data_IF_418932682502
#
_entry.id   IF_418932682502
#
_cell.length_a   1.000
_cell.length_b   1.000
_cell.length_c   1.000
_cell.angle_alpha   90.00
_cell.angle_beta   90.00
_cell.angle_gamma   90.00
#
_symmetry.space_group_name_H-M   'P 1'
#
loop_
_entity.id
_entity.type
_entity.pdbx_description
1 polymer ?
#
# COMPACT_ATOMS: atom_id res chain seq x y z
N UNK A 1 5.45 -4.66 -29.69
CA UNK A 1 5.91 -4.61 -28.51
C UNK A 1 7.33 -5.11 -28.74
N UNK A 2 8.53 -4.32 -28.76
CA UNK A 2 9.67 -4.92 -28.55
C UNK A 2 9.72 -6.15 -27.17
N UNK A 3 10.29 -7.18 -27.43
CA UNK A 3 10.39 -8.58 -26.97
C UNK A 3 11.81 -8.40 -26.28
N UNK A 4 11.87 -8.45 -24.81
CA UNK A 4 13.24 -8.66 -24.29
C UNK A 4 13.58 -9.75 -23.91
N UNK A 5 14.37 -10.76 -24.68
CA UNK A 5 14.49 -12.02 -24.08
C UNK A 5 15.38 -12.57 -23.19
N UNK A 6 16.07 -11.30 -22.86
CA UNK A 6 17.30 -11.46 -21.55
C UNK A 6 16.15 -10.89 -20.66
N UNK A 7 15.63 -10.35 -20.59
CA UNK A 7 14.66 -9.75 -19.34
C UNK A 7 13.40 -11.09 -18.89
N UNK A 8 12.85 -11.59 -20.19
CA UNK A 8 11.81 -12.69 -20.01
C UNK A 8 12.86 -13.72 -19.18
N UNK A 9 14.11 -13.87 -19.36
CA UNK A 9 15.17 -14.94 -18.60
C UNK A 9 15.17 -14.78 -17.46
N UNK A 10 15.31 -13.38 -16.82
CA UNK A 10 15.44 -13.22 -16.11
C UNK A 10 14.62 -13.08 -14.76
N UNK A 11 13.13 -12.74 -15.40
CA UNK A 11 11.89 -12.67 -14.75
C UNK A 11 11.56 -14.45 -14.72
N UNK A 12 12.10 -14.88 -15.44
CA UNK A 12 11.72 -16.49 -15.25
C UNK A 12 12.45 -17.60 -13.77
N UNK A 13 14.04 -16.82 -14.18
CA UNK A 13 14.57 -17.16 -13.61
C UNK A 13 14.77 -16.61 -11.92
N UNK A 14 13.95 -14.99 -11.70
CA UNK A 14 13.64 -14.79 -10.22
C UNK A 14 12.59 -15.64 -9.44
N UNK A 15 11.69 -16.85 -9.93
CA UNK A 15 10.71 -17.05 -9.38
C UNK A 15 10.12 -16.05 -9.16
N UNK A 16 9.18 -15.72 -10.11
CA UNK A 16 8.36 -14.53 -9.11
C UNK A 16 6.93 -14.94 -8.55
N UNK A 17 6.91 -14.23 -7.30
CA UNK A 17 5.45 -14.45 -6.90
C UNK A 17 4.35 -13.05 -7.19
N UNK A 18 3.28 -13.62 -7.53
CA UNK A 18 2.15 -13.01 -7.87
C UNK A 18 1.32 -12.46 -6.68
N UNK A 19 1.33 -11.05 -6.96
CA UNK A 19 0.71 -10.52 -5.78
C UNK A 19 -1.20 -10.21 -6.21
N UNK A 20 -2.08 -9.56 -5.54
CA UNK A 20 -3.29 -9.04 -6.63
C UNK A 20 -3.06 -8.35 -7.75
N UNK A 21 -2.41 -6.97 -7.12
CA UNK A 21 -1.88 -6.08 -7.97
C UNK A 21 -1.22 -6.41 -9.23
N UNK A 22 -0.17 -7.48 -9.04
CA UNK A 22 0.43 -8.13 -10.34
C UNK A 22 -0.62 -8.96 -11.51
N UNK A 23 -1.38 -10.18 -10.61
CA UNK A 23 -2.28 -11.08 -11.24
C UNK A 23 -3.51 -9.59 -11.81
N UNK A 24 -3.75 -8.99 -11.21
CA UNK A 24 -4.98 -8.01 -11.78
C UNK A 24 -4.95 -7.76 -13.20
N UNK A 25 -3.40 -6.87 -12.81
CA UNK A 25 -2.78 -6.34 -14.31
C UNK A 25 -2.37 -7.17 -15.32
N UNK A 26 -2.10 -8.72 -15.48
CA UNK A 26 -1.67 -9.42 -16.14
C UNK A 26 -2.92 -9.70 -16.91
N UNK A 27 -4.25 -10.00 -15.65
CA UNK A 27 -5.46 -10.78 -16.25
C UNK A 27 -6.19 -8.91 -17.46
N UNK A 28 -5.96 -7.89 -16.67
CA UNK A 28 -6.06 -7.04 -17.28
C UNK A 28 -5.86 -7.07 -18.65
N UNK A 29 -4.62 -6.93 -18.71
CA UNK A 29 -3.64 -6.54 -20.00
C UNK A 29 -2.05 -7.05 -19.78
N UNK A 30 -1.79 -8.47 -20.28
CA UNK A 30 -0.70 -9.12 -20.58
C UNK A 30 0.16 -7.92 -20.85
N UNK A 31 0.30 -7.20 -22.20
CA UNK A 31 1.07 -5.95 -22.43
C UNK A 31 1.18 -5.02 -21.12
N UNK A 32 0.62 -4.50 -20.71
CA UNK A 32 1.06 -3.61 -19.47
C UNK A 32 1.10 -4.69 -18.71
N UNK A 33 1.09 -5.46 -17.91
CA UNK A 33 1.79 -6.57 -17.19
C UNK A 33 3.51 -6.56 -17.47
N UNK A 34 3.50 -6.91 -19.03
CA UNK A 34 4.97 -7.07 -19.68
C UNK A 34 5.89 -5.92 -19.04
N UNK A 35 5.00 -4.66 -19.64
CA UNK A 35 5.88 -3.40 -19.58
C UNK A 35 5.97 -3.14 -17.92
N UNK A 36 5.39 -3.39 -16.99
CA UNK A 36 5.75 -2.69 -15.81
C UNK A 36 6.59 -3.90 -14.88
N UNK A 37 5.72 -5.40 -14.77
CA UNK A 37 6.89 -6.63 -13.91
C UNK A 37 7.88 -6.64 -15.24
N UNK A 38 7.89 -7.20 -15.88
CA UNK A 38 8.97 -7.85 -16.51
C UNK A 38 10.32 -6.55 -17.50
N UNK A 39 10.00 -5.50 -17.98
CA UNK A 39 10.70 -4.32 -18.65
C UNK A 39 11.43 -3.70 -17.18
N UNK A 40 10.07 -3.73 -16.24
CA UNK A 40 10.42 -2.58 -14.86
C UNK A 40 10.30 -0.98 -15.30
N UNK A 41 9.44 -0.84 -16.62
CA UNK A 41 9.23 0.38 -16.68
C UNK A 41 7.74 0.48 -16.19
N UNK A 42 7.63 0.77 -14.99
CA UNK A 42 6.50 1.50 -14.41
C UNK A 42 6.28 3.04 -14.09
N UNK A 43 5.04 3.69 -14.60
CA UNK A 43 5.02 5.07 -14.01
C UNK A 43 4.40 5.03 -13.24
N UNK A 44 5.08 5.43 -11.68
CA UNK A 44 4.30 5.49 -10.70
C UNK A 44 3.36 6.72 -10.43
N UNK A 45 2.25 6.44 -11.29
CA UNK A 45 1.01 7.66 -10.65
C UNK A 45 0.28 7.69 -9.69
N UNK A 46 0.80 8.83 -8.68
CA UNK A 46 0.64 9.08 -7.02
C UNK A 46 -1.17 9.50 -7.16
N UNK A 47 -1.98 8.50 -7.43
CA UNK A 47 -3.24 8.71 -7.43
C UNK A 47 -3.62 8.74 -5.90
N UNK A 48 -4.32 10.57 -5.54
CA UNK A 48 -4.54 10.92 -4.10
C UNK A 48 -5.36 9.74 -3.49
N UNK A 49 -6.67 9.21 -3.89
CA UNK A 49 -6.73 8.14 -3.59
C UNK A 49 -6.41 7.10 -2.99
N UNK A 50 -5.24 6.58 -3.79
CA UNK A 50 -4.58 5.30 -2.84
C UNK A 50 -3.85 5.58 -1.88
N UNK A 51 -3.20 6.93 -1.53
CA UNK A 51 -2.44 7.53 -0.29
C UNK A 51 -3.39 7.85 0.22
N UNK A 52 -4.63 8.34 0.35
CA UNK A 52 -5.92 8.72 1.28
C UNK A 52 -5.51 7.04 1.59
N UNK A 53 -6.11 5.98 1.32
CA UNK A 53 -6.34 4.48 1.89
C UNK A 53 -4.99 4.01 2.35
N UNK A 54 -3.80 4.49 2.14
CA UNK A 54 -2.36 4.16 3.03
C UNK A 54 -2.60 4.25 3.96
N UNK A 55 -3.14 5.74 4.18
CA UNK A 55 -3.00 6.90 5.51
C UNK A 55 -3.90 6.31 6.67
N UNK A 56 -5.03 5.83 6.06
CA UNK A 56 -6.40 5.70 6.98
C UNK A 56 -5.72 3.91 7.59
N UNK A 57 -4.83 3.30 6.66
CA UNK A 57 -4.41 1.61 6.96
C UNK A 57 -3.09 2.05 7.78
N UNK A 58 -2.27 2.84 7.90
CA UNK A 58 -1.56 3.41 8.53
C UNK A 58 -1.82 3.70 9.76
N UNK A 59 -2.68 4.47 9.95
CA UNK A 59 -3.32 5.14 10.95
C UNK A 59 -3.83 4.19 12.03
N UNK A 60 -4.55 3.21 11.30
CA UNK A 60 -5.11 2.10 12.64
C UNK A 60 -4.94 1.02 12.33
N UNK A 61 -3.76 0.83 11.66
CA UNK A 61 -3.44 -0.94 12.09
C UNK A 61 -1.97 -0.69 12.61
N UNK A 62 -1.24 0.42 12.21
CA UNK A 62 0.33 0.66 12.44
C UNK A 62 0.80 2.23 12.17
N UNK A 63 -0.47 2.85 13.99
CA UNK A 63 0.48 4.08 14.08
C UNK A 63 1.84 4.65 14.03
N UNK A 64 2.36 3.71 14.64
CA UNK A 64 3.86 4.18 15.36
C UNK A 64 4.52 4.19 13.73
N UNK A 65 4.30 3.56 12.00
CA UNK A 65 5.07 3.31 11.46
C UNK A 65 4.49 4.84 10.63
N UNK A 66 3.72 5.75 10.79
CA UNK A 66 3.04 7.05 10.18
C UNK A 66 3.99 8.15 9.95
N UNK A 67 5.23 8.36 10.89
CA UNK A 67 5.77 9.30 10.76
C UNK A 67 7.17 8.42 9.61
N UNK A 68 7.53 7.57 9.61
CA UNK A 68 8.29 6.57 8.57
C UNK A 68 7.99 6.83 7.48
N UNK A 69 6.65 6.27 7.21
CA UNK A 69 5.78 6.35 5.99
C UNK A 69 5.78 7.47 5.28
N UNK A 70 4.97 8.78 5.91
CA UNK A 70 4.42 9.75 5.58
C UNK A 70 5.09 10.67 6.04
N UNK A 71 5.24 12.27 5.18
CA UNK A 71 5.56 13.26 5.44
C UNK A 71 4.36 14.49 5.31
N UNK A 72 4.32 15.33 5.75
CA UNK A 72 3.18 16.46 5.51
C UNK A 72 3.47 17.88 5.11
N UNK A 73 3.09 17.97 3.80
CA UNK A 73 3.95 19.35 3.44
C UNK A 73 3.15 20.52 4.41
N UNK A 74 4.54 21.48 4.27
CA UNK A 74 4.64 22.51 5.17
C UNK A 74 3.49 23.88 4.66
N UNK A 75 2.61 24.14 5.77
CA UNK A 75 1.66 25.33 5.14
C UNK A 75 2.13 26.23 4.26
N UNK A 76 3.16 26.65 4.70
CA UNK A 76 4.13 27.90 3.84
C UNK A 76 5.24 27.23 3.26
N UNK A 77 5.10 27.73 2.00
CA UNK A 77 6.21 27.42 1.31
C UNK A 77 6.67 28.53 0.65
N UNK A 78 7.98 28.18 1.01
CA UNK A 78 9.60 29.49 0.82
C UNK A 78 9.35 29.73 -0.34
N UNK A 79 9.83 31.12 -0.84
CA UNK A 79 9.69 31.87 -1.84
C UNK A 79 11.00 30.56 -2.86
N UNK A 80 10.56 30.89 -4.08
CA UNK A 80 11.50 30.23 -5.67
C UNK A 80 13.29 30.26 -4.81
N UNK A 81 13.54 31.81 -4.67
CA UNK A 81 14.87 32.00 -4.07
C UNK A 81 15.24 31.47 -2.81
N UNK A 82 14.54 31.09 -1.53
CA UNK A 82 14.78 30.59 -0.70
C UNK A 82 14.89 28.90 -1.24
N UNK A 83 13.86 28.68 -1.44
CA UNK A 83 13.76 27.35 -1.64
C UNK A 83 15.19 26.69 -2.39
N UNK A 84 15.74 27.68 -3.54
CA UNK A 84 17.12 27.20 -4.12
C UNK A 84 18.23 26.84 -2.94
N UNK A 85 18.04 27.89 -2.02
CA UNK A 85 19.29 28.06 -1.00
C UNK A 85 18.98 26.66 -0.06
N UNK A 86 17.49 25.85 0.24
CA UNK A 86 17.61 25.34 0.98
C UNK A 86 17.84 24.15 0.45
N UNK A 87 17.29 23.66 -1.08
CA UNK A 87 17.84 22.83 -1.89
C UNK A 87 19.47 22.74 -1.70
N UNK A 88 20.20 23.07 -2.11
CA UNK A 88 21.78 23.48 -1.78
C UNK A 88 22.08 22.49 -0.60
N UNK A 89 21.54 23.15 0.78
CA UNK A 89 21.94 22.58 1.61
C UNK A 89 21.61 21.15 2.62
N UNK A 90 20.52 20.56 1.42
CA UNK A 90 20.10 18.90 1.36
C UNK A 90 21.33 18.07 1.12
N UNK A 91 22.32 18.29 0.73
CA UNK A 91 23.57 17.42 0.39
C UNK A 91 24.47 17.39 1.65
N UNK A 92 24.32 18.48 3.13
CA UNK A 92 24.60 17.97 4.07
C UNK A 92 23.59 17.08 4.87
N UNK A 93 22.72 16.71 5.08
CA UNK A 93 21.76 15.71 5.85
C UNK A 93 21.60 16.07 7.40
N UNK A 94 21.81 17.62 7.12
CA UNK A 94 21.47 17.89 8.47
C UNK A 94 20.66 18.72 9.31
N UNK A 95 19.28 18.32 10.18
CA UNK A 95 18.11 18.83 9.78
C UNK A 95 17.98 20.03 11.30
N UNK A 96 19.25 20.21 11.50
CA UNK A 96 19.53 21.67 12.69
C UNK A 96 20.71 22.40 11.95
N UNK A 97 19.41 23.58 11.03
CA UNK A 97 19.72 24.47 10.07
C UNK A 97 20.64 26.02 11.14
N UNK A 98 20.67 25.58 12.42
CA UNK A 98 21.77 26.40 12.90
C UNK A 98 22.99 25.88 13.30
N UNK A 99 23.42 25.13 12.90
CA UNK A 99 24.73 24.22 12.79
C UNK A 99 25.47 24.26 11.36
N UNK A 100 24.89 24.81 10.29
CA UNK A 100 24.85 25.21 8.96
C UNK A 100 25.05 26.72 8.45
N UNK A 101 25.63 27.34 9.65
CA UNK A 101 25.62 29.19 9.71
C UNK A 101 26.51 29.23 8.32
N UNK A 102 27.54 28.78 7.91
CA UNK A 102 28.45 29.15 7.26
C UNK A 102 28.23 28.72 5.68
N UNK A 103 26.97 27.27 5.80
CA UNK A 103 26.76 26.75 4.91
C UNK A 103 26.08 27.94 4.15
N UNK A 104 24.91 28.07 4.87
CA UNK A 104 23.75 28.96 4.66
C UNK A 104 24.44 30.19 3.75
N UNK A 105 25.55 30.68 4.74
CA UNK A 105 25.77 32.09 4.17
C UNK A 105 26.90 31.96 2.79
N UNK A 106 27.34 30.38 2.28
CA UNK A 106 28.11 30.31 1.20
C UNK A 106 26.68 30.42 0.15
N UNK A 107 25.95 29.26 0.56
CA UNK A 107 24.72 29.42 -0.49
C UNK A 107 23.84 31.08 -0.62
N UNK A 108 23.65 31.83 0.11
CA UNK A 108 22.70 33.09 -0.05
C UNK A 108 24.39 33.93 -0.93
N UNK A 109 25.36 33.74 -0.86
CA UNK A 109 26.16 34.46 -1.86
C UNK A 109 26.02 33.73 -3.32
N UNK A 110 26.55 32.08 -3.25
CA UNK A 110 26.21 31.62 -4.60
C UNK A 110 25.02 32.07 -5.20
N UNK A 111 23.38 32.31 -4.62
CA UNK A 111 22.26 32.72 -5.10
C UNK A 111 21.70 34.33 -5.37
N UNK A 112 23.33 34.88 -4.50
CA UNK A 112 23.40 36.15 -5.06
C UNK A 112 21.56 36.92 -3.76
N UNK A 113 21.19 36.10 -2.77
CA UNK A 113 20.26 36.78 -1.66
C UNK A 113 20.49 37.05 -0.43
N UNK A 114 19.91 38.12 -0.33
CA UNK A 114 20.30 39.06 1.06
C UNK A 114 21.06 39.48 1.07
N UNK A 115 22.29 40.02 -0.29
CA UNK A 115 23.20 40.73 -0.07
C UNK A 115 23.57 42.00 0.08
N UNK A 116 22.23 42.90 0.50
CA UNK A 116 21.97 44.10 0.84
C UNK A 116 22.35 44.43 2.77
N UNK A 117 22.25 43.18 3.07
CA UNK A 117 22.46 43.12 4.57
C UNK A 117 23.85 43.15 4.55
N UNK A 118 24.47 43.76 5.48
CA UNK A 118 25.88 44.01 6.04
C UNK A 118 26.47 42.77 6.98
N UNK A 119 25.21 42.58 7.81
CA UNK A 119 25.75 41.47 9.02
C UNK A 119 25.08 40.35 8.53
N UNK A 120 25.78 39.38 8.79
CA UNK A 120 25.92 38.15 8.70
C UNK A 120 24.62 37.62 9.30
N UNK A 121 24.91 37.99 10.95
CA UNK A 121 23.62 37.14 11.62
C UNK A 121 22.16 37.79 11.48
N UNK A 122 21.94 38.91 10.75
CA UNK A 122 20.45 38.97 9.92
C UNK A 122 20.16 38.78 8.62
N UNK A 123 21.45 37.81 7.82
CA UNK A 123 21.22 36.67 6.24
C UNK A 123 20.84 35.36 7.03
N UNK A 124 21.18 35.28 8.21
CA UNK A 124 20.97 34.15 8.87
C UNK A 124 19.82 33.53 9.53
N UNK A 125 19.50 34.91 9.96
CA UNK A 125 18.15 35.35 10.82
C UNK A 125 16.34 35.15 9.62
N UNK A 126 17.01 35.28 8.05
CA UNK A 126 16.07 35.68 7.14
C UNK A 126 16.04 33.93 6.53
N UNK A 127 16.96 33.15 6.82
CA UNK A 127 17.32 31.94 6.05
C UNK A 127 16.02 30.71 7.62
N UNK A 128 16.73 31.10 8.92
CA UNK A 128 16.49 30.14 10.23
C UNK A 128 15.50 30.44 10.73
N UNK A 129 13.92 30.85 9.98
CA UNK A 129 12.85 30.99 10.86
C UNK A 129 12.08 29.75 10.80
N UNK A 130 11.29 29.29 11.75
CA UNK A 130 10.75 28.54 11.52
C UNK A 130 9.78 27.56 10.42
N UNK A 131 9.19 28.34 9.62
CA UNK A 131 8.79 28.19 8.50
C UNK A 131 9.74 27.04 7.55
N UNK A 132 10.74 28.29 7.16
CA UNK A 132 12.42 27.56 6.34
C UNK A 132 12.72 26.51 7.24
N UNK A 133 12.92 26.53 8.29
CA UNK A 133 13.33 24.90 9.28
C UNK A 133 12.12 23.60 8.67
N UNK A 134 11.28 23.90 8.90
CA UNK A 134 10.06 22.67 8.49
C UNK A 134 9.94 22.73 7.24
N UNK A 135 9.89 23.56 6.08
CA UNK A 135 10.40 23.23 5.00
C UNK A 135 12.05 22.13 4.46
N UNK A 136 12.59 22.43 5.07
CA UNK A 136 14.05 22.14 5.12
C UNK A 136 13.91 20.84 5.86
N UNK A 137 13.10 20.43 6.98
CA UNK A 137 12.93 19.16 7.61
C UNK A 137 12.19 18.55 6.55
N UNK A 138 11.11 19.31 5.67
CA UNK A 138 10.53 18.56 4.90
C UNK A 138 11.40 17.85 3.73
N UNK A 139 12.19 18.76 3.05
CA UNK A 139 12.91 18.45 1.61
C UNK A 139 14.21 17.05 2.25
N UNK A 140 14.33 16.86 3.49
CA UNK A 140 14.97 16.01 3.76
C UNK A 140 14.44 14.79 4.17
N UNK A 141 13.26 15.13 4.20
CA UNK A 141 12.39 13.50 3.92
C UNK A 141 11.67 13.26 3.01
N UNK A 142 12.20 13.44 1.99
CA UNK A 142 11.82 13.45 0.62
C UNK A 142 11.89 11.90 -0.22
N UNK A 143 12.00 11.21 0.76
CA UNK A 143 11.91 9.87 0.52
C UNK A 143 10.26 9.13 0.88
N UNK A 144 10.10 9.69 1.84
CA UNK A 144 8.31 9.20 2.62
C UNK A 144 7.32 9.96 1.22
N UNK A 145 6.15 9.37 1.65
CA UNK A 145 5.07 9.37 0.69
C UNK A 145 4.56 10.96 1.34
N UNK A 146 4.61 12.44 -0.08
CA UNK A 146 3.93 13.89 0.77
C UNK A 146 2.21 13.49 0.69
N UNK A 147 1.92 14.48 1.89
CA UNK A 147 0.62 14.12 1.71
C UNK A 147 0.41 15.95 2.29
N UNK A 148 -0.88 16.41 2.14
CA UNK A 148 -0.98 17.88 2.66
C UNK A 148 -1.87 17.91 3.99
N UNK A 149 -1.87 18.85 4.98
CA UNK A 149 -2.75 18.81 6.05
C UNK A 149 -4.02 18.18 5.76
N UNK A 150 -4.87 18.98 4.87
CA UNK A 150 -6.29 18.49 4.95
C UNK A 150 -6.06 17.40 4.29
N UNK A 151 -5.60 16.38 3.71
CA UNK A 151 -5.60 15.54 3.69
C UNK A 151 -5.38 14.07 4.73
N UNK A 152 -4.33 14.68 5.54
CA UNK A 152 -3.97 14.23 7.06
C UNK A 152 -5.24 14.23 8.12
N UNK A 153 -6.15 15.71 7.87
CA UNK A 153 -6.96 15.48 8.53
C UNK A 153 -8.32 15.05 8.07
N UNK A 154 -8.36 15.37 7.19
CA UNK A 154 -9.68 13.51 6.45
C UNK A 154 -9.44 12.67 6.95
N UNK A 155 -8.43 11.90 6.95
CA UNK A 155 -7.93 10.90 6.92
C UNK A 155 -8.14 10.63 8.53
N UNK A 156 -7.55 11.19 9.62
CA UNK A 156 -7.82 11.23 11.26
C UNK A 156 -9.00 11.44 11.22
N UNK A 157 -9.85 12.11 10.97
CA UNK A 157 -11.54 12.37 10.93
C UNK A 157 -12.12 10.87 10.58
N UNK A 158 -11.75 10.25 9.96
CA UNK A 158 -12.76 9.13 8.57
C UNK A 158 -11.68 7.68 10.09
N UNK A 159 -10.26 8.05 10.50
CA UNK A 159 -10.04 6.76 11.24
C UNK A 159 -11.06 6.99 12.24
N UNK A 160 -11.16 8.20 13.38
CA UNK A 160 -11.93 8.15 14.44
C UNK A 160 -13.61 7.57 14.11
N UNK A 161 -14.07 8.10 13.20
CA UNK A 161 -15.02 7.29 12.57
C UNK A 161 -15.21 6.02 12.93
N UNK A 162 -14.05 5.66 12.54
CA UNK A 162 -14.13 3.62 12.47
C UNK A 162 -14.14 3.38 14.09
N UNK A 163 -13.49 4.22 14.33
CA UNK A 163 -13.09 3.83 16.03
C UNK A 163 -14.10 4.16 16.89
N UNK A 164 -15.30 4.94 16.10
CA UNK A 164 -16.61 5.81 17.31
C UNK A 164 -17.44 4.13 16.79
N UNK A 165 -17.46 3.14 15.92
CA UNK A 165 -18.36 1.96 15.59
C UNK A 165 -17.75 1.44 15.89
N UNK A 166 -18.43 0.51 17.33
CA UNK A 166 -17.92 -0.27 18.10
C UNK A 166 -18.50 -1.71 17.98
N UNK A 167 -19.53 -1.99 16.66
CA UNK A 167 -19.32 -3.18 15.93
C UNK A 167 -17.87 -3.83 14.96
N UNK A 168 -17.32 -2.37 14.41
CA UNK A 168 -15.75 -2.42 13.58
C UNK A 168 -15.07 -2.52 14.60
N UNK A 169 -14.89 -1.52 15.33
CA UNK A 169 -13.56 -1.43 16.41
C UNK A 169 -13.69 -3.21 17.22
N UNK A 170 -14.62 -3.68 17.37
CA UNK A 170 -14.74 -5.25 17.81
C UNK A 170 -13.50 -5.93 16.90
N UNK A 171 -13.63 -5.40 15.77
CA UNK A 171 -12.89 -5.95 14.98
C UNK A 171 -11.17 -5.58 15.25
N UNK A 172 -10.41 -4.85 15.32
CA UNK A 172 -9.33 -4.29 15.36
C UNK A 172 -9.18 -4.55 17.12
N UNK A 173 -9.57 -3.70 18.22
CA UNK A 173 -9.48 -3.79 19.42
C UNK A 173 -10.11 -5.43 19.70
N UNK A 174 -8.95 -6.53 19.84
CA UNK A 174 -9.29 -6.65 21.38
C UNK A 174 -9.01 -6.65 22.17
N UNK A 175 -10.08 -6.13 23.13
CA UNK A 175 -9.76 -5.86 24.53
C UNK A 175 -9.25 -7.51 25.05
N UNK A 176 -7.79 -7.53 25.29
CA UNK A 176 -7.32 -8.70 25.63
C UNK A 176 -7.18 -8.85 27.30
N UNK A 177 -8.07 -9.19 27.83
CA UNK A 177 -7.58 -9.51 29.46
C UNK A 177 -6.50 -10.53 29.48
N UNK A 178 -5.74 -10.74 31.05
CA UNK A 178 -4.71 -11.15 30.61
C UNK A 178 -5.11 -12.66 30.20
N UNK A 179 -6.26 -13.45 30.45
CA UNK A 179 -6.45 -14.77 30.76
C UNK A 179 -6.77 -15.05 29.44
N UNK A 180 -6.92 -14.05 28.41
CA UNK A 180 -7.25 -13.84 26.72
C UNK A 180 -5.99 -14.29 26.23
N UNK A 181 -4.89 -13.72 26.52
CA UNK A 181 -3.68 -13.51 25.95
C UNK A 181 -3.24 -14.55 24.53
N UNK A 182 -3.85 -16.12 25.75
CA UNK A 182 -2.82 -17.23 25.37
C UNK A 182 -3.75 -18.11 23.97
N UNK A 183 -5.00 -17.64 24.20
CA UNK A 183 -5.62 -18.19 22.71
C UNK A 183 -6.31 -17.10 21.34
N UNK A 184 -5.54 -15.85 21.72
CA UNK A 184 -5.51 -15.09 20.12
C UNK A 184 -4.35 -14.80 19.31
N UNK A 185 -4.15 -14.93 18.01
CA UNK A 185 -2.92 -14.45 17.52
C UNK A 185 -3.45 -13.11 16.46
N UNK A 186 -2.64 -12.12 16.89
CA UNK A 186 -3.15 -10.65 15.71
C UNK A 186 -2.11 -10.14 14.72
N UNK A 187 -2.43 -10.10 13.44
CA UNK A 187 -1.50 -9.83 12.62
C UNK A 187 -1.93 -8.66 11.89
N UNK A 188 -1.30 -7.78 11.67
CA UNK A 188 -1.47 -6.55 11.34
C UNK A 188 -0.33 -5.99 10.15
N UNK A 189 -1.04 -5.64 8.83
CA UNK A 189 0.30 -5.78 7.81
C UNK A 189 0.86 -6.56 7.81
N UNK A 190 0.33 -7.86 7.90
CA UNK A 190 1.31 -8.66 7.38
C UNK A 190 1.72 -9.08 6.19
N UNK A 191 2.91 -9.50 5.34
CA UNK A 191 3.80 -9.68 4.55
C UNK A 191 3.85 -11.21 4.38
N UNK A 192 3.42 -11.81 3.44
CA UNK A 192 2.95 -13.13 3.54
C UNK A 192 3.44 -13.72 1.96
N UNK A 193 3.89 -14.57 1.64
CA UNK A 193 4.15 -15.65 0.17
C UNK A 193 3.86 -16.87 0.81
N UNK A 194 3.61 -17.66 -0.40
CA UNK A 194 3.85 -18.95 -0.64
C UNK A 194 4.17 -19.38 -1.77
N UNK A 195 5.03 -20.53 -1.98
CA UNK A 195 4.97 -21.66 -3.37
C UNK A 195 3.91 -22.13 -3.53
N UNK A 196 3.59 -22.04 -4.78
CA UNK A 196 2.70 -22.92 -5.28
C UNK A 196 3.40 -24.39 -5.95
N UNK A 197 2.98 -26.05 -5.27
CA UNK A 197 3.64 -27.01 -5.64
C UNK A 197 3.50 -26.97 -7.20
N UNK A 198 1.80 -26.86 -7.74
CA UNK A 198 2.06 -27.01 -9.47
C UNK A 198 2.67 -26.28 -10.33
N UNK A 199 3.19 -24.73 -9.72
CA UNK A 199 3.50 -23.79 -10.48
C UNK A 199 4.87 -23.48 -10.26
N UNK A 200 5.46 -23.12 -11.62
CA UNK A 200 6.77 -22.04 -11.00
C UNK A 200 7.10 -20.80 -10.68
N UNK A 201 5.93 -20.72 -10.04
CA UNK A 201 5.99 -19.01 -9.35
C UNK A 201 5.10 -19.31 -8.30
N UNK A 202 5.03 -18.73 -7.20
CA UNK A 202 4.54 -18.48 -6.28
C UNK A 202 3.63 -17.13 -6.12
N UNK A 203 2.44 -17.22 -4.64
CA UNK A 203 1.78 -16.03 -4.29
C UNK A 203 2.48 -15.06 -3.02
N UNK A 204 2.68 -13.61 -2.91
CA UNK A 204 2.65 -12.56 -2.08
C UNK A 204 1.48 -12.34 -1.85
N UNK A 205 1.48 -10.99 -0.88
CA UNK A 205 0.27 -9.70 -0.20
C UNK A 205 1.14 -9.37 1.06
N UNK A 206 0.14 -8.23 1.20
CA UNK A 206 0.49 -7.59 2.66
C UNK A 206 -0.99 -7.92 2.95
N UNK A 207 -1.83 -8.79 4.01
CA UNK A 207 -2.37 -9.04 4.57
C UNK A 207 -2.80 -7.88 5.18
N UNK A 208 -4.00 -6.91 5.45
CA UNK A 208 -4.07 -5.85 6.39
C UNK A 208 -4.21 -6.11 7.93
N UNK A 209 -5.08 -6.88 8.14
CA UNK A 209 -5.26 -8.07 9.35
C UNK A 209 -6.04 -9.23 9.35
N UNK A 210 -5.34 -10.43 9.99
CA UNK A 210 -6.05 -11.26 10.44
C UNK A 210 -5.59 -11.75 12.31
N UNK A 211 -6.48 -12.72 12.73
CA UNK A 211 -7.00 -12.97 13.96
C UNK A 211 -6.97 -14.70 13.72
N UNK A 212 -6.02 -15.16 14.62
CA UNK A 212 -6.19 -16.52 14.81
C UNK A 212 -6.68 -17.24 16.69
N UNK A 213 -8.05 -17.33 16.50
CA UNK A 213 -8.84 -17.61 17.67
C UNK A 213 -8.75 -19.25 17.83
N UNK A 214 -7.49 -19.27 19.05
CA UNK A 214 -7.95 -21.17 19.06
C UNK A 214 -8.93 -21.52 20.40
N UNK A 215 -9.33 -20.80 20.99
CA UNK A 215 -10.76 -21.36 21.49
C UNK A 215 -12.06 -21.18 20.63
N UNK A 216 -12.37 -20.61 19.63
CA UNK A 216 -13.45 -20.92 18.69
C UNK A 216 -12.84 -21.53 17.20
N UNK A 217 -11.40 -21.87 17.47
CA UNK A 217 -10.85 -22.57 16.04
C UNK A 217 -11.15 -21.64 14.79
N UNK A 218 -11.29 -20.29 14.85
CA UNK A 218 -10.92 -19.75 13.85
C UNK A 218 -10.38 -18.66 13.35
N UNK A 219 -10.33 -18.32 11.71
CA UNK A 219 -8.83 -18.21 11.48
C UNK A 219 -10.08 -16.42 10.58
N UNK A 220 -9.96 -15.23 10.93
CA UNK A 220 -10.79 -14.02 10.68
C UNK A 220 -9.74 -12.96 9.51
N UNK A 221 -9.79 -13.05 8.72
CA UNK A 221 -9.24 -11.93 8.21
C UNK A 221 -9.69 -10.74 7.60
N UNK A 222 -9.34 -9.56 7.74
CA UNK A 222 -10.24 -8.52 7.76
C UNK A 222 -9.26 -7.62 6.97
N UNK A 223 -9.97 -7.07 5.78
CA UNK A 223 -9.48 -6.34 4.59
C UNK A 223 -10.02 -4.91 4.64
N UNK A 224 -9.14 -3.68 4.95
CA UNK A 224 -9.71 -2.51 5.03
C UNK A 224 -9.97 -1.82 3.76
N UNK A 225 -11.17 -1.48 3.21
CA UNK A 225 -11.68 -0.56 2.11
C UNK A 225 -11.99 0.80 2.08
N UNK A 226 -11.07 1.94 1.43
CA UNK A 226 -11.68 3.34 0.91
C UNK A 226 -12.21 2.92 -0.02
N UNK A 227 -13.66 3.49 -0.01
CA UNK A 227 -14.29 3.76 -1.50
C UNK A 227 -14.91 4.78 -1.86
N UNK A 228 -14.25 5.52 -2.86
CA UNK A 228 -14.83 6.60 -3.62
C UNK A 228 -16.83 6.22 -4.35
N UNK A 229 -17.06 5.37 -3.44
CA UNK A 229 -18.56 5.21 -4.07
C UNK A 229 -19.64 4.79 -2.89
N UNK A 230 -20.51 5.10 -2.91
CA UNK A 230 -21.35 4.52 -1.88
C UNK A 230 -21.33 3.31 -1.44
N UNK A 231 -21.48 3.28 -0.15
CA UNK A 231 -21.72 1.95 0.66
C UNK A 231 -22.43 0.93 0.36
N UNK A 232 -23.33 1.07 -0.63
CA UNK A 232 -24.61 -0.11 -1.19
C UNK A 232 -23.99 -0.45 -2.39
N UNK A 233 -23.04 0.24 -3.24
CA UNK A 233 -22.29 0.19 -4.53
C UNK A 233 -21.27 -1.16 -4.43
N UNK A 234 -20.98 -1.00 -2.79
CA UNK A 234 -19.52 -2.42 -2.62
C UNK A 234 -19.53 -3.90 -3.14
N UNK A 235 -21.05 -4.15 -3.13
CA UNK A 235 -20.95 -5.39 -3.79
C UNK A 235 -20.51 -5.48 -5.44
N UNK A 236 -21.19 -4.32 -5.89
CA UNK A 236 -20.55 -4.36 -7.56
C UNK A 236 -19.27 -3.81 -7.67
N UNK A 237 -18.53 -3.02 -6.81
CA UNK A 237 -17.06 -2.63 -6.49
C UNK A 237 -16.06 -3.81 -6.49
N UNK A 238 -16.72 -4.39 -5.27
CA UNK A 238 -16.06 -6.32 -5.30
C UNK A 238 -15.63 -6.92 -6.76
N UNK A 239 -16.62 -7.12 -7.59
CA UNK A 239 -16.52 -7.57 -8.77
C UNK A 239 -15.83 -6.77 -9.81
N UNK A 240 -16.08 -5.51 -9.93
CA UNK A 240 -15.31 -4.46 -10.72
C UNK A 240 -13.68 -4.42 -10.48
N UNK A 241 -13.00 -4.14 -9.38
CA UNK A 241 -11.84 -4.27 -8.71
C UNK A 241 -11.79 -5.72 -8.52
N UNK A 242 -12.28 -6.75 -9.15
CA UNK A 242 -11.59 -8.04 -8.37
C UNK A 242 -11.16 -8.14 -6.80
N UNK A 243 -12.05 -7.40 -5.91
CA UNK A 243 -11.45 -7.48 -4.90
C UNK A 243 -11.79 -9.19 -4.23
N UNK A 244 -12.83 -9.85 -4.65
CA UNK A 244 -12.92 -11.52 -4.47
C UNK A 244 -11.18 -11.74 -4.87
N UNK A 245 -10.52 -11.59 -5.99
CA UNK A 245 -9.28 -12.16 -6.33
C UNK A 245 -8.52 -11.83 -4.82
N UNK A 246 -7.82 -10.78 -4.84
CA UNK A 246 -7.69 -10.40 -3.51
C UNK A 246 -7.78 -11.25 -2.00
N UNK A 247 -9.22 -11.60 -2.11
CA UNK A 247 -9.63 -12.27 -0.64
C UNK A 247 -9.07 -13.85 -0.56
N UNK A 248 -9.33 -13.99 -2.02
CA UNK A 248 -8.97 -15.96 -2.32
C UNK A 248 -7.26 -15.98 -2.05
N UNK A 249 -6.45 -14.95 -2.61
CA UNK A 249 -5.07 -14.74 -2.26
C UNK A 249 -5.10 -14.51 -0.85
N UNK A 250 -5.50 -14.00 -0.45
CA UNK A 250 -4.96 -14.04 1.39
C UNK A 250 -5.46 -14.96 1.64
N UNK A 251 -6.56 -16.01 1.43
CA UNK A 251 -7.04 -17.31 1.85
C UNK A 251 -5.94 -18.33 1.69
N UNK A 252 -5.49 -17.70 0.85
CA UNK A 252 -4.08 -19.19 0.45
C UNK A 252 -2.92 -18.64 1.34
N UNK A 253 -2.76 -17.78 1.46
CA UNK A 253 -1.64 -16.89 1.89
C UNK A 253 -1.23 -17.44 3.50
N UNK A 254 -2.59 -16.84 4.38
CA UNK A 254 -2.93 -17.20 5.52
C UNK A 254 -2.64 -19.00 5.48
N UNK A 255 -3.71 -19.71 4.84
CA UNK A 255 -3.71 -21.11 5.28
C UNK A 255 -2.36 -21.84 5.20
N UNK A 256 -1.54 -21.20 4.32
CA UNK A 256 -0.07 -21.73 3.70
C UNK A 256 1.14 -21.16 4.85
N UNK A 257 0.55 -20.06 5.60
CA UNK A 257 1.86 -19.45 6.44
C UNK A 257 1.13 -20.15 8.01
N UNK A 258 0.09 -20.69 8.24
CA UNK A 258 -0.14 -21.24 9.97
C UNK A 258 0.43 -22.93 9.79
N UNK A 259 0.16 -23.01 10.86
CA UNK A 259 0.95 -24.86 11.00
C UNK A 259 -0.35 -25.64 10.24
N UNK A 260 0.16 -27.01 9.67
CA UNK A 260 -0.63 -27.81 9.43
C UNK A 260 -1.75 -28.10 9.91
N UNK A 261 -1.76 -28.38 11.09
CA UNK A 261 -3.12 -28.34 12.03
C UNK A 261 -4.13 -27.55 12.23
N UNK A 262 -3.45 -26.03 12.38
CA UNK A 262 -4.92 -25.22 11.99
C UNK A 262 -5.39 -24.92 10.85
N UNK A 263 -4.38 -25.25 9.62
CA UNK A 263 -4.57 -24.93 8.17
C UNK A 263 -5.84 -26.10 7.96
N UNK A 264 -5.82 -27.07 8.60
CA UNK A 264 -6.82 -28.43 8.58
C UNK A 264 -7.94 -27.99 9.43
N UNK A 265 -8.13 -27.74 10.69
CA UNK A 265 -9.25 -27.70 11.76
C UNK A 265 -9.72 -26.33 11.98
N UNK A 266 -9.19 -25.01 11.52
CA UNK A 266 -9.52 -23.73 11.65
C UNK A 266 -11.07 -23.54 10.84
N UNK A 267 -11.58 -23.18 10.64
CA UNK A 267 -12.53 -22.36 10.12
C UNK A 267 -12.06 -21.22 9.34
N UNK A 268 -11.71 -20.72 8.30
CA UNK A 268 -11.72 -19.19 7.42
C UNK A 268 -12.94 -18.45 7.34
N UNK A 269 -12.66 -17.28 7.75
CA UNK A 269 -13.73 -15.93 7.77
C UNK A 269 -13.21 -14.73 7.13
N UNK A 270 -14.15 -14.38 6.50
CA UNK A 270 -13.37 -12.95 5.45
C UNK A 270 -14.61 -12.18 5.64
N UNK A 271 -13.83 -10.87 5.91
CA UNK A 271 -14.73 -9.26 5.74
C UNK A 271 -14.09 -8.32 5.66
N UNK A 272 -15.17 -7.58 4.61
CA UNK A 272 -14.32 -6.27 4.17
C UNK A 272 -14.70 -5.26 5.29
N UNK A 273 -14.24 -4.32 5.99
CA UNK A 273 -14.21 -3.35 6.58
C UNK A 273 -14.27 -1.79 5.69
N UNK A 274 -15.07 -1.04 5.27
CA UNK A 274 -15.37 -0.53 4.35
C UNK A 274 -15.66 0.77 4.97
N UNK A 275 -14.91 1.82 4.23
CA UNK A 275 -15.39 3.45 4.80
C UNK A 275 -15.70 3.86 3.14
N UNK A 276 -16.93 4.68 2.63
CA UNK A 276 -17.26 5.13 1.52
C UNK A 276 -17.15 6.53 1.89
N UNK A 277 -17.19 7.10 0.77
CA UNK A 277 -17.70 8.82 0.11
C UNK A 277 -18.45 9.49 1.03
N UNK A 278 -19.39 8.94 1.38
CA UNK A 278 -19.79 9.65 2.81
C UNK A 278 -19.76 9.60 4.16
N UNK A 279 -18.59 8.67 4.02
CA UNK A 279 -18.11 8.18 5.60
C UNK A 279 -18.82 7.10 6.66
N UNK A 280 -19.14 6.74 6.18
CA UNK A 280 -20.46 5.46 5.91
C UNK A 280 -19.50 4.60 6.09
N UNK A 281 -19.49 3.49 7.49
CA UNK A 281 -18.45 2.62 7.73
C UNK A 281 -19.59 1.37 7.52
N UNK A 282 -19.40 -0.02 7.20
CA UNK A 282 -19.50 -1.26 7.40
C UNK A 282 -18.87 -2.13 6.78
N UNK A 283 -19.20 -3.31 7.86
CA UNK A 283 -18.51 -5.01 7.96
C UNK A 283 -19.07 -5.59 7.05
N UNK A 284 -18.51 -5.72 5.96
CA UNK A 284 -19.68 -7.08 4.99
C UNK A 284 -18.88 -8.38 5.65
N UNK A 285 -19.45 -9.62 5.72
CA UNK A 285 -19.48 -10.56 6.00
C UNK A 285 -19.41 -11.84 4.52
N UNK A 286 -18.33 -12.26 4.21
CA UNK A 286 -18.07 -13.19 3.35
C UNK A 286 -18.60 -14.56 3.65
N UNK A 287 -19.44 -14.66 2.64
CA UNK A 287 -19.98 -16.15 2.98
C UNK A 287 -18.94 -17.41 2.74
N UNK A 288 -19.18 -18.89 3.53
CA UNK A 288 -18.15 -19.45 3.37
C UNK A 288 -18.55 -20.18 1.90
N UNK A 289 -19.74 -20.09 1.50
CA UNK A 289 -19.67 -20.50 -0.18
C UNK A 289 -19.21 -19.54 -1.41
N UNK A 290 -19.37 -18.35 -0.98
CA UNK A 290 -18.64 -17.42 -2.11
C UNK A 290 -17.23 -17.20 -1.70
N UNK A 291 -16.36 -17.65 -0.43
CA UNK A 291 -14.70 -17.83 0.17
C UNK A 291 -14.82 -18.93 -0.89
N UNK A 292 -15.39 -20.23 -0.93
CA UNK A 292 -14.95 -20.83 -2.12
C UNK A 292 -15.35 -21.30 -3.21
N UNK A 293 -16.21 -20.56 -3.76
CA UNK A 293 -16.28 -19.84 -5.55
C UNK A 293 -15.34 -18.94 -5.64
N UNK A 294 -14.87 -18.15 -4.49
CA UNK A 294 -13.70 -17.26 -5.12
C UNK A 294 -12.29 -18.02 -5.07
N UNK A 295 -12.18 -18.97 -4.26
CA UNK A 295 -11.17 -19.84 -4.38
C UNK A 295 -10.82 -20.40 -5.40
N UNK A 296 -12.07 -21.68 -6.37
CA UNK A 296 -12.02 -21.91 -7.40
C UNK A 296 -12.02 -21.32 -8.02
N UNK A 297 -12.39 -20.08 -8.48
CA UNK A 297 -12.14 -19.03 -9.30
C UNK A 297 -11.00 -18.75 -9.89
N UNK A 298 -9.84 -18.45 -8.46
CA UNK A 298 -8.72 -17.98 -8.41
C UNK A 298 -7.95 -19.50 -8.66
N UNK A 299 -8.15 -20.37 -8.31
CA UNK A 299 -7.56 -21.55 -9.46
C UNK A 299 -7.40 -22.06 -10.61
N UNK A 300 -8.51 -21.63 -11.18
CA UNK A 300 -9.13 -21.31 -12.65
C UNK A 300 -7.98 -20.23 -13.38
N UNK A 301 -8.12 -19.06 -12.89
CA UNK A 301 -6.94 -18.07 -13.15
C UNK A 301 -5.53 -18.19 -12.88
N UNK A 302 -5.35 -19.25 -11.93
CA UNK A 302 -3.37 -20.10 -11.94
C UNK A 302 -3.17 -20.69 -13.38
N UNK A 303 -4.45 -20.92 -13.64
CA UNK A 303 -3.92 -22.14 -14.86
C UNK A 303 -3.60 -20.60 -16.18
N UNK A 304 -4.65 -19.75 -16.40
CA UNK A 304 -3.81 -18.39 -17.31
C UNK A 304 -2.92 -18.21 -16.68
N UNK A 305 -2.37 -17.30 -15.71
CA UNK A 305 -1.44 -16.90 -15.25
C UNK A 305 -0.13 -18.18 -15.67
N UNK A 306 -0.37 -18.93 -15.53
CA UNK A 306 0.78 -20.20 -15.87
C UNK A 306 0.82 -20.05 -17.07
N UNK A 307 0.19 -20.35 -18.21
CA UNK A 307 0.22 -20.13 -20.03
C UNK A 307 0.80 -18.74 -19.91
N UNK A 308 0.82 -17.71 -19.30
CA UNK A 308 1.84 -16.85 -19.46
C UNK A 308 3.01 -16.89 -19.44
N UNK A 309 3.20 -17.08 -18.08
CA UNK A 309 3.92 -17.38 -17.40
C UNK A 309 4.91 -18.18 -18.10
N UNK A 310 4.67 -19.25 -18.47
CA UNK A 310 5.74 -20.61 -19.19
C UNK A 310 6.04 -20.29 -20.09
N UNK A 311 4.71 -19.87 -21.43
CA UNK A 311 4.76 -20.02 -22.64
C UNK A 311 5.56 -17.78 -23.00
N UNK A 312 5.76 -17.26 -22.10
CA UNK A 312 6.32 -16.31 -22.36
C UNK A 312 5.42 -14.80 -23.12
N UNK A 313 3.85 -15.36 -23.40
CA UNK A 313 3.25 -14.70 -24.47
C UNK A 313 2.77 -13.84 -23.85
N UNK A 314 2.83 -12.25 -23.76
CA UNK A 314 1.83 -11.42 -23.05
C UNK A 314 1.61 -10.17 -24.12
N UNK A 315 0.98 -10.88 -25.87
CA UNK A 315 1.15 -9.83 -26.47
C UNK A 315 -0.84 -9.87 -26.57
N UNK A 316 -1.42 -10.68 -26.04
CA UNK A 316 -2.87 -10.49 -26.01
C UNK A 316 -3.13 -11.16 -24.50
N UNK A 317 -4.40 -11.38 -23.93
CA UNK A 317 -5.35 -12.32 -23.19
C UNK A 317 -5.36 -13.39 -23.93
N UNK A 318 -5.38 -14.52 -22.55
CA UNK A 318 -5.26 -15.86 -22.35
C UNK A 318 -6.31 -16.23 -24.14
N UNK A 319 -7.47 -15.45 -23.92
CA UNK A 319 -8.97 -16.24 -24.69
C UNK A 319 -8.46 -15.74 -26.32
N UNK A 320 -8.02 -14.58 -26.35
CA UNK A 320 -7.58 -14.23 -27.99
C UNK A 320 -6.36 -14.97 -28.62
N UNK A 321 -5.21 -16.00 -27.81
CA UNK A 321 -4.42 -16.75 -27.95
C UNK A 321 -4.55 -18.55 -28.14
N UNK A 322 -5.61 -18.85 -27.48
CA UNK A 322 -6.16 -20.50 -27.15
C UNK A 322 -7.59 -20.71 -28.15
N UNK A 323 -8.45 -19.45 -28.54
CA UNK A 323 -9.50 -19.75 -29.10
C UNK A 323 -9.64 -18.62 -30.09
N UNK A 324 -10.48 -19.06 -31.33
CA UNK A 324 -10.79 -17.60 -32.26
C UNK A 324 -12.00 -17.11 -31.45
N UNK A 325 -11.95 -15.88 -31.40
CA UNK A 325 -13.30 -14.75 -30.81
C UNK A 325 -13.84 -14.29 -31.47
N UNK A 326 -15.41 -14.81 -31.83
CA UNK A 326 -16.31 -14.05 -32.90
C UNK A 326 -17.33 -13.03 -32.04
N UNK A 327 -17.18 -12.32 -32.61
CA UNK A 327 -18.45 -11.19 -32.32
C UNK A 327 -19.92 -11.63 -32.74
#
# INVERSE_FOLDING_TARGET
MKIDKQKEKEFMDSKFNFSYSSMNRLLFSPRIFYKEYILKEREVKMDKHLVEGRVIHTLLLQPDDFDSMFTVLPSKIPSDAVRRVLNDLKKYDNPNMSELDDEILEALQYHNLYQSFKDDSKRLAKIQTSENAQYFHFLLESKKDIIDQDTLDRCKNRVEMLKDNKDIMSLFTHEVTDFEMDNLEVYNEKMLDCNLVKYKFGLKGIVDRYVIDHETKTITIIDLKTSGKSITDFPETVDFYKYWLQAAIYIILVGKNVSEEIAQTYKISFKFVVIDKYDQTYAFNVSSNTLNQWTDNLHKLLEIVNFHYTECKYNLPYEFMVKEVTL
#
